data_IF_840614679416
#
_entry.id   IF_840614679416
#
_cell.length_a   1.000
_cell.length_b   1.000
_cell.length_c   1.000
_cell.angle_alpha   90.00
_cell.angle_beta   90.00
_cell.angle_gamma   90.00
#
_symmetry.space_group_name_H-M   'P 1'
#
loop_
_entity.id
_entity.type
_entity.pdbx_description
1 polymer ?
#
# COMPACT_ATOMS: atom_id res chain seq x y z
N UNK A 1 7.45 9.66 14.22
CA UNK A 1 7.46 8.57 15.30
C UNK A 1 8.37 7.39 14.77
N UNK A 2 8.95 7.04 15.70
CA UNK A 2 10.22 5.89 15.04
C UNK A 2 8.84 4.39 14.32
N UNK A 3 9.64 3.85 13.30
CA UNK A 3 8.95 2.68 12.68
C UNK A 3 9.63 1.93 13.56
N UNK A 4 8.31 0.44 13.40
CA UNK A 4 8.49 -0.62 14.41
C UNK A 4 8.13 -1.56 13.28
N UNK A 5 8.91 -2.82 13.50
CA UNK A 5 8.57 -4.07 13.11
C UNK A 5 7.92 -5.23 13.34
N UNK A 6 6.95 -5.41 12.45
CA UNK A 6 5.50 -6.18 12.63
C UNK A 6 6.16 -7.67 11.87
N UNK A 7 5.37 -8.67 12.47
CA UNK A 7 5.52 -10.19 12.46
C UNK A 7 4.98 -10.57 11.13
N UNK A 8 5.60 -11.16 10.43
CA UNK A 8 5.08 -11.56 8.90
C UNK A 8 3.90 -12.23 8.72
N UNK A 9 2.85 -11.46 7.40
CA UNK A 9 1.75 -11.32 7.19
C UNK A 9 1.73 -11.13 5.88
N UNK A 10 0.85 -11.84 5.15
CA UNK A 10 0.33 -11.90 3.72
C UNK A 10 -1.08 -10.82 4.18
N UNK A 11 -0.67 -10.03 3.11
CA UNK A 11 -2.00 -8.78 2.98
C UNK A 11 -2.57 -9.42 1.50
N UNK A 12 -4.26 -10.33 1.41
CA UNK A 12 -4.88 -10.71 0.54
C UNK A 12 -5.71 -9.54 0.13
N UNK A 13 -5.57 -8.44 -0.94
CA UNK A 13 -6.27 -7.61 -1.28
C UNK A 13 -7.12 -7.50 -2.27
N UNK A 14 -8.53 -7.19 -2.45
CA UNK A 14 -9.54 -7.21 -3.33
C UNK A 14 -10.01 -5.86 -4.33
N UNK A 15 -9.70 -5.59 -5.00
CA UNK A 15 -10.11 -4.28 -5.56
C UNK A 15 -9.94 -3.70 -6.80
N UNK A 16 -9.17 -2.86 -7.33
CA UNK A 16 -8.84 -2.19 -8.03
C UNK A 16 -7.52 -1.66 -8.98
N UNK A 17 -7.20 -1.73 -9.68
CA UNK A 17 -5.84 -1.58 -10.69
C UNK A 17 -5.43 -0.97 -11.73
N UNK A 18 -4.72 -0.07 -11.30
CA UNK A 18 -4.17 0.95 -12.68
C UNK A 18 -2.74 0.61 -12.82
N UNK A 19 -1.91 0.95 -14.46
CA UNK A 19 -0.67 0.97 -14.76
C UNK A 19 -0.82 1.63 -15.56
N UNK A 20 0.34 2.44 -14.77
CA UNK A 20 0.99 3.43 -15.91
C UNK A 20 1.83 4.67 -14.80
N UNK A 21 1.79 5.92 -15.41
CA UNK A 21 2.52 6.84 -14.46
C UNK A 21 1.15 7.70 -13.42
N UNK A 22 1.55 7.51 -12.42
CA UNK A 22 0.22 7.83 -11.80
C UNK A 22 -0.23 9.67 -11.78
N UNK A 23 1.32 10.29 -11.76
CA UNK A 23 1.09 11.92 -12.41
C UNK A 23 1.32 12.57 -13.44
N UNK A 24 0.98 11.64 -14.88
CA UNK A 24 1.22 11.99 -15.86
C UNK A 24 0.29 13.10 -15.99
N UNK A 25 -1.16 13.33 -15.86
CA UNK A 25 -2.16 13.90 -16.29
C UNK A 25 -2.16 15.39 -14.87
N UNK A 26 -1.66 14.57 -13.33
CA UNK A 26 -1.97 15.59 -12.27
C UNK A 26 -1.07 15.03 -11.17
N UNK A 27 -0.47 16.44 -10.48
CA UNK A 27 0.57 15.92 -9.40
C UNK A 27 0.01 15.51 -8.45
N UNK A 28 1.08 14.37 -7.29
CA UNK A 28 1.25 14.67 -5.90
C UNK A 28 -0.79 14.38 -5.45
N UNK A 29 -1.26 15.07 -4.79
CA UNK A 29 -2.62 15.15 -4.33
C UNK A 29 -3.79 15.80 -4.88
N UNK A 30 -3.35 16.47 -6.61
CA UNK A 30 -4.48 16.10 -7.14
C UNK A 30 -5.66 15.32 -7.26
N UNK A 31 -7.04 15.66 -7.40
CA UNK A 31 -8.12 14.95 -7.11
C UNK A 31 -8.04 14.05 -8.80
N UNK A 32 -6.95 15.00 -9.44
CA UNK A 32 -7.35 14.50 -11.24
C UNK A 32 -6.22 13.57 -11.34
N UNK A 33 -5.60 12.50 -10.54
CA UNK A 33 -4.27 12.23 -10.91
C UNK A 33 -5.19 10.45 -11.02
N UNK A 34 -4.08 9.56 -11.43
CA UNK A 34 -4.71 8.23 -11.70
C UNK A 34 -4.87 7.80 -10.14
N UNK A 35 -4.25 7.70 -9.17
CA UNK A 35 -4.50 6.81 -7.66
C UNK A 35 -5.74 7.54 -7.33
N UNK A 36 -6.51 9.06 -7.30
CA UNK A 36 -7.74 9.24 -7.13
C UNK A 36 -8.97 8.36 -7.98
N UNK A 37 -8.61 8.73 -9.12
CA UNK A 37 -9.62 7.85 -10.15
C UNK A 37 -9.69 6.40 -9.96
N UNK A 38 -8.65 5.74 -9.50
CA UNK A 38 -8.67 4.17 -9.18
C UNK A 38 -9.51 4.00 -7.55
N UNK A 39 -9.02 5.31 -6.40
CA UNK A 39 -9.83 4.80 -5.28
C UNK A 39 -11.57 5.38 -5.86
N UNK A 40 -11.73 6.57 -6.83
CA UNK A 40 -13.05 6.67 -7.61
C UNK A 40 -13.55 5.48 -7.57
N UNK A 41 -13.24 4.30 -8.50
CA UNK A 41 -14.05 3.40 -9.19
C UNK A 41 -13.89 2.03 -8.11
N UNK A 42 -12.81 2.18 -7.27
CA UNK A 42 -13.19 1.35 -6.09
C UNK A 42 -14.01 1.85 -5.41
N UNK A 43 -14.82 2.90 -4.71
CA UNK A 43 -15.53 3.26 -3.93
C UNK A 43 -16.73 2.83 -4.78
N UNK A 44 -17.03 3.12 -6.15
CA UNK A 44 -18.11 3.18 -7.06
C UNK A 44 -18.81 1.62 -6.92
N UNK A 45 -17.49 0.47 -6.96
CA UNK A 45 -17.71 -0.67 -7.06
C UNK A 45 -17.73 -0.93 -5.73
N UNK A 46 -17.37 -0.73 -4.66
CA UNK A 46 -17.76 -1.13 -3.23
C UNK A 46 -19.11 -1.10 -2.80
N UNK A 47 -19.58 0.14 -3.70
CA UNK A 47 -21.31 0.80 -3.20
C UNK A 47 -22.18 -0.42 -4.02
N UNK A 48 -21.77 -0.59 -5.06
CA UNK A 48 -22.05 -1.95 -5.84
C UNK A 48 -22.34 -3.41 -5.25
N UNK A 49 -21.37 -3.54 -4.43
CA UNK A 49 -20.93 -4.56 -3.78
C UNK A 49 -21.39 -5.13 -2.56
N UNK A 50 -21.52 -4.28 -1.76
CA UNK A 50 -21.31 -3.73 -0.60
C UNK A 50 -21.67 -5.03 0.65
N UNK A 51 -22.56 -5.46 0.06
CA UNK A 51 -23.15 -6.43 1.15
C UNK A 51 -21.84 -7.47 1.16
N UNK A 52 -21.46 -7.99 -0.34
CA UNK A 52 -20.23 -9.46 -0.63
C UNK A 52 -19.33 -8.34 0.26
N UNK A 53 -18.82 -7.31 0.10
CA UNK A 53 -17.33 -6.62 0.55
C UNK A 53 -17.45 -6.51 2.08
N UNK A 54 -18.46 -6.53 2.50
CA UNK A 54 -18.45 -6.61 4.20
C UNK A 54 -18.09 -7.56 4.77
N UNK A 55 -18.95 -8.68 4.25
CA UNK A 55 -19.01 -10.19 4.30
C UNK A 55 -17.79 -10.68 4.29
N UNK A 56 -16.99 -10.37 3.28
CA UNK A 56 -15.38 -10.61 2.69
C UNK A 56 -14.23 -9.95 3.79
N UNK A 57 -14.31 -8.72 3.94
CA UNK A 57 -13.72 -7.71 4.50
C UNK A 57 -12.86 -8.80 5.50
N UNK A 58 -11.30 -8.35 5.94
CA UNK A 58 -10.33 -8.98 6.99
C UNK A 58 -9.80 -7.45 7.62
N UNK A 59 -9.83 -7.24 8.59
CA UNK A 59 -9.34 -6.21 9.79
C UNK A 59 -10.72 -5.00 9.49
N UNK A 60 -10.23 -3.89 9.89
CA UNK A 60 -10.73 -2.62 10.05
C UNK A 60 -11.14 -1.75 9.27
N UNK A 61 -9.42 -1.95 8.72
CA UNK A 61 -9.15 -0.50 7.86
C UNK A 61 -10.30 -0.26 6.59
N UNK A 62 -10.20 1.41 6.51
CA UNK A 62 -10.71 1.85 5.22
C UNK A 62 -10.38 1.66 3.65
N UNK A 63 -9.43 0.97 3.88
CA UNK A 63 -8.69 1.08 2.13
C UNK A 63 -7.30 0.89 2.47
N UNK A 64 -6.53 0.14 1.43
CA UNK A 64 -5.35 0.56 1.18
C UNK A 64 -4.69 0.40 -0.33
N UNK A 65 -3.78 1.71 -0.57
CA UNK A 65 -3.24 1.93 -1.37
C UNK A 65 -1.97 1.45 -1.67
N UNK A 66 -1.31 0.33 -2.73
CA UNK A 66 -0.37 -0.28 -2.93
C UNK A 66 0.27 0.12 -4.37
N UNK A 67 1.85 1.04 -3.80
CA UNK A 67 2.91 1.10 -4.89
C UNK A 67 3.27 0.12 -5.03
N UNK A 68 3.68 -0.54 -6.47
CA UNK A 68 4.15 -1.97 -6.70
C UNK A 68 5.04 -1.06 -7.73
N UNK A 69 6.40 -1.43 -7.78
CA UNK A 69 7.24 -1.32 -9.03
C UNK A 69 7.58 -2.75 -9.87
N UNK A 70 7.00 -2.70 -11.71
CA UNK A 70 7.07 -4.00 -11.77
C UNK A 70 8.79 -3.84 -12.31
N UNK A 71 9.06 -5.07 -12.67
CA UNK A 71 10.54 -5.49 -12.87
C UNK A 71 11.00 -4.42 -14.12
N UNK A 72 10.59 -3.78 -14.95
CA UNK A 72 10.93 -2.73 -15.95
C UNK A 72 10.59 -1.31 -15.19
N UNK A 73 10.37 -1.36 -14.26
CA UNK A 73 10.42 0.02 -13.40
C UNK A 73 11.30 1.40 -13.36
N UNK A 74 12.55 0.74 -13.44
CA UNK A 74 13.82 1.45 -13.41
C UNK A 74 13.65 2.06 -15.14
N UNK A 75 12.99 1.21 -16.03
CA UNK A 75 13.27 1.89 -17.48
C UNK A 75 11.90 2.95 -17.62
N UNK A 76 11.07 2.21 -17.45
CA UNK A 76 9.38 3.03 -17.15
C UNK A 76 8.82 4.07 -16.43
N UNK A 77 9.34 4.02 -15.26
CA UNK A 77 9.04 4.65 -14.20
C UNK A 77 7.19 4.43 -14.20
N UNK A 78 6.60 3.31 -14.30
CA UNK A 78 5.39 3.07 -14.33
C UNK A 78 5.19 2.24 -13.02
N UNK A 79 3.83 2.53 -12.40
CA UNK A 79 3.71 1.77 -11.18
C UNK A 79 2.29 0.54 -11.51
N UNK A 80 2.57 -0.30 -10.63
CA UNK A 80 0.96 -0.86 -10.69
C UNK A 80 -0.03 0.05 -9.39
N UNK A 81 -0.29 1.07 -9.26
CA UNK A 81 -1.74 1.26 -8.34
C UNK A 81 -2.71 0.52 -8.08
N UNK A 82 -2.30 -0.22 -6.72
CA UNK A 82 -3.70 -1.22 -6.09
C UNK A 82 -4.31 -0.78 -5.23
N UNK A 83 -5.44 -0.42 -5.35
CA UNK A 83 -6.76 0.27 -4.34
C UNK A 83 -7.40 -1.02 -3.80
N UNK A 84 -7.95 -1.01 -2.67
CA UNK A 84 -8.63 -1.94 -2.26
C UNK A 84 -8.84 -2.43 -0.76
N UNK A 85 -9.52 -3.99 -0.34
CA UNK A 85 -9.40 -3.79 1.03
C UNK A 85 -8.90 -5.23 1.25
N UNK A 86 -8.42 -5.16 2.36
CA UNK A 86 -7.97 -6.50 2.79
C UNK A 86 -9.44 -7.85 3.18
N UNK A 87 -9.33 -8.62 2.08
CA UNK A 87 -9.97 -9.75 2.41
C UNK A 87 -9.47 -11.01 3.16
N UNK A 88 -10.68 -11.76 3.74
CA UNK A 88 -10.27 -13.28 3.37
C UNK A 88 -10.31 -14.01 2.54
N UNK A 89 -10.16 -15.34 2.58
CA UNK A 89 -9.55 -15.86 1.28
C UNK A 89 -11.46 -16.32 0.43
N UNK A 90 -11.11 -16.34 -0.82
CA UNK A 90 -12.46 -15.97 -1.32
C UNK A 90 -12.42 -17.16 -3.08
N UNK A 91 -13.48 -17.84 -2.76
CA UNK A 91 -13.59 -18.56 -4.00
C UNK A 91 -14.20 -18.07 -5.47
N UNK A 92 -14.85 -16.75 -5.03
CA UNK A 92 -15.16 -15.82 -6.22
C UNK A 92 -15.03 -14.47 -5.94
N UNK A 93 -15.37 -13.27 -6.71
CA UNK A 93 -14.67 -12.02 -7.13
C UNK A 93 -15.33 -11.75 -8.35
N UNK A 94 -15.78 -10.29 -8.38
CA UNK A 94 -16.16 -9.81 -9.17
C UNK A 94 -15.48 -9.34 -10.29
N UNK A 95 -15.95 -9.61 -12.14
CA UNK A 95 -15.00 -9.81 -13.10
C UNK A 95 -14.35 -8.26 -13.12
N UNK A 96 -15.07 -7.06 -12.19
CA UNK A 96 -14.87 -6.17 -12.99
C UNK A 96 -13.59 -5.54 -11.36
N UNK A 97 -13.05 -6.17 -10.47
CA UNK A 97 -12.04 -6.68 -9.29
C UNK A 97 -10.80 -7.16 -9.69
N UNK A 98 -10.38 -7.02 -8.94
CA UNK A 98 -8.85 -7.86 -9.30
C UNK A 98 -8.29 -8.06 -7.73
N UNK A 99 -7.66 -9.39 -7.55
CA UNK A 99 -7.37 -10.04 -6.35
C UNK A 99 -5.83 -10.25 -6.34
N UNK A 100 -5.22 -9.56 -5.42
CA UNK A 100 -3.53 -9.54 -5.39
C UNK A 100 -3.26 -10.31 -3.88
N UNK A 101 -2.90 -11.61 -3.84
CA UNK A 101 -1.81 -12.16 -2.54
C UNK A 101 -0.33 -11.71 -2.58
N UNK A 102 -0.38 -10.53 -1.73
CA UNK A 102 1.33 -10.07 -1.38
C UNK A 102 1.78 -11.15 -0.75
N UNK A 103 3.03 -11.27 -1.20
CA UNK A 103 4.23 -12.15 -0.08
C UNK A 103 4.25 -12.37 0.88
N UNK A 104 3.62 -13.32 1.59
CA UNK A 104 4.09 -13.26 3.13
C UNK A 104 5.63 -12.68 3.37
N UNK A 105 5.61 -11.93 4.29
CA UNK A 105 6.81 -11.14 4.94
C UNK A 105 6.92 -10.28 5.63
N UNK A 106 8.01 -10.08 6.92
CA UNK A 106 7.93 -8.88 7.85
C UNK A 106 7.65 -7.40 7.38
N UNK A 107 7.08 -6.55 7.92
CA UNK A 107 6.70 -5.45 7.56
C UNK A 107 7.32 -4.27 9.17
N UNK A 108 7.85 -3.11 8.32
CA UNK A 108 8.20 -1.60 8.48
C UNK A 108 6.98 -0.83 8.88
N UNK A 109 6.19 -0.80 9.86
CA UNK A 109 4.86 -0.12 10.24
C UNK A 109 5.33 1.50 10.74
N UNK A 110 4.78 2.22 10.44
CA UNK A 110 5.21 3.76 11.00
C UNK A 110 3.75 5.28 10.42
N UNK A 111 3.62 5.83 11.15
CA UNK A 111 2.49 6.47 10.72
C UNK A 111 3.02 8.01 10.16
N UNK A 112 2.51 8.62 9.33
CA UNK A 112 2.75 9.89 8.93
C UNK A 112 1.71 10.81 8.87
N UNK A 113 1.68 12.16 8.99
CA UNK A 113 0.50 12.82 8.53
C UNK A 113 -0.07 12.68 7.26
N UNK A 114 -0.92 12.71 6.66
CA UNK A 114 -1.64 13.20 5.74
C UNK A 114 -1.01 14.56 4.37
N UNK A 115 -0.44 13.98 3.42
CA UNK A 115 0.12 15.01 2.79
C UNK A 115 1.10 15.65 3.28
N UNK A 116 1.64 15.02 3.82
CA UNK A 116 3.04 15.07 4.69
C UNK A 116 4.62 14.59 3.58
N UNK A 117 5.93 14.44 4.29
CA UNK A 117 6.86 13.98 3.64
C UNK A 117 6.86 12.39 3.46
N UNK A 118 5.83 11.63 3.96
CA UNK A 118 5.61 10.37 2.99
C UNK A 118 6.79 9.75 4.02
N UNK A 119 6.79 8.51 3.15
CA UNK A 119 8.22 7.20 3.73
C UNK A 119 9.74 7.96 3.14
N UNK A 120 9.90 9.02 2.75
CA UNK A 120 11.21 9.33 1.90
C UNK A 120 12.41 9.03 3.27
N UNK A 121 12.10 9.22 4.63
CA UNK A 121 12.63 9.03 5.83
C UNK A 121 13.06 7.52 5.61
N UNK A 122 12.37 6.57 5.49
CA UNK A 122 12.57 5.15 5.58
C UNK A 122 13.96 5.09 4.46
N UNK A 123 13.55 5.23 3.20
CA UNK A 123 15.02 5.05 2.12
C UNK A 123 15.89 6.06 2.49
N UNK A 124 16.04 6.78 2.75
CA UNK A 124 17.24 7.87 2.65
C UNK A 124 18.15 7.82 4.30
N UNK A 125 17.55 7.23 5.50
CA UNK A 125 17.66 6.93 6.38
C UNK A 125 17.74 5.93 7.15
N UNK A 126 16.67 5.36 7.48
CA UNK A 126 16.16 4.04 8.66
C UNK A 126 17.25 3.13 7.88
N UNK A 127 16.53 2.42 6.69
CA UNK A 127 16.93 1.57 5.96
C UNK A 127 18.21 1.54 5.83
N UNK A 128 19.29 2.11 5.06
CA UNK A 128 20.43 2.55 4.95
C UNK A 128 21.11 2.36 6.78
N UNK A 129 20.60 2.83 8.04
CA UNK A 129 21.55 2.36 9.02
C UNK A 129 21.04 0.98 9.46
N UNK A 130 20.00 0.52 8.82
CA UNK A 130 19.42 -0.53 9.78
C UNK A 130 20.02 -2.03 9.00
N UNK A 131 20.26 -3.06 9.65
CA UNK A 131 20.38 -4.84 9.62
C UNK A 131 19.43 -4.92 8.43
N UNK A 132 18.53 -4.30 7.82
CA UNK A 132 16.97 -4.80 7.12
C UNK A 132 17.16 -4.17 5.25
N UNK A 133 17.01 -4.73 4.19
CA UNK A 133 16.79 -4.39 3.34
C UNK A 133 15.35 -4.42 2.94
N UNK A 134 14.46 -4.06 1.93
CA UNK A 134 13.44 -3.95 1.42
C UNK A 134 13.19 -5.41 0.71
N UNK A 135 12.50 -6.25 1.12
CA UNK A 135 12.20 -7.50 0.67
C UNK A 135 11.46 -7.61 -0.89
N UNK A 136 10.61 -7.05 -0.94
CA UNK A 136 9.88 -6.68 -2.16
C UNK A 136 9.54 -5.23 -3.08
N UNK A 137 9.41 -5.08 -3.97
CA UNK A 137 9.57 -3.64 -4.26
C UNK A 137 7.86 -3.42 -4.61
N UNK A 138 7.66 -3.41 -3.77
CA UNK A 138 6.28 -2.13 -3.13
C UNK A 138 6.40 -1.82 -1.88
N UNK A 139 5.03 -1.03 -1.44
CA UNK A 139 5.20 -0.03 0.06
C UNK A 139 3.40 0.03 0.00
N UNK A 140 2.91 -0.16 1.10
CA UNK A 140 1.23 -0.44 1.48
C UNK A 140 1.07 1.15 2.06
N UNK A 141 0.43 2.04 1.84
CA UNK A 141 -0.50 2.81 2.53
C UNK A 141 -2.01 1.86 2.98
N UNK A 142 -2.24 2.04 4.28
CA UNK A 142 -3.45 2.20 4.61
C UNK A 142 -4.24 3.32 5.58
N UNK A 143 -5.90 2.87 5.45
CA UNK A 143 -6.36 4.24 5.78
C UNK A 143 -7.06 3.83 7.69
N UNK A 144 -7.05 3.35 8.47
CA UNK A 144 -7.37 3.00 9.86
C UNK A 144 -8.52 3.84 10.28
N UNK A 145 -9.31 3.30 10.55
CA UNK A 145 -10.51 4.30 11.48
C UNK A 145 -10.66 4.98 12.27
N UNK A 146 -9.26 4.75 13.09
CA UNK A 146 -8.35 4.87 14.38
C UNK A 146 -7.57 6.88 14.01
N UNK A 147 -6.63 6.04 12.99
CA UNK A 147 -6.07 7.07 12.36
C UNK A 147 -6.31 8.37 11.05
N UNK A 148 -7.46 7.44 10.46
CA UNK A 148 -7.15 8.26 8.95
C UNK A 148 -9.31 9.26 9.33
N UNK A 149 -9.01 10.83 9.72
CA UNK A 149 -10.14 11.46 9.93
C UNK A 149 -10.53 12.30 8.60
N UNK A 150 -10.14 11.67 7.12
CA UNK A 150 -10.48 11.93 5.87
C UNK A 150 -9.87 13.49 5.75
N UNK A 151 -9.84 13.88 4.57
CA UNK A 151 -8.82 14.32 3.80
C UNK A 151 -9.02 15.87 3.92
N UNK A 152 -9.10 16.50 4.62
CA UNK A 152 -9.61 18.07 4.73
C UNK A 152 -9.12 18.00 6.57
N UNK A 153 -8.92 17.05 7.20
CA UNK A 153 -8.67 17.03 8.49
C UNK A 153 -7.05 17.07 8.27
N UNK A 154 -6.36 18.30 9.41
CA UNK A 154 -5.06 18.21 9.59
C UNK A 154 -4.51 17.02 10.12
N UNK A 155 -4.94 16.32 11.09
CA UNK A 155 -4.84 15.34 12.03
C UNK A 155 -4.69 14.06 11.09
N UNK A 156 -5.21 14.31 10.34
CA UNK A 156 -5.41 13.06 9.62
C UNK A 156 -4.20 12.25 9.70
N UNK A 157 -3.89 10.95 9.75
CA UNK A 157 -2.47 10.13 9.99
C UNK A 157 -3.15 8.73 8.72
N UNK A 158 -1.55 8.56 8.22
CA UNK A 158 -1.50 7.81 7.13
C UNK A 158 -0.87 6.86 7.70
N UNK A 159 -1.07 4.83 7.43
CA UNK A 159 0.00 3.87 7.94
C UNK A 159 0.54 3.54 6.83
N UNK A 160 1.67 3.56 6.94
CA UNK A 160 2.55 2.97 5.54
C UNK A 160 3.53 1.29 6.50
N UNK A 161 3.44 0.58 5.14
CA UNK A 161 4.09 -0.88 5.73
C UNK A 161 5.33 -0.73 4.24
N UNK A 162 6.19 -1.07 4.79
CA UNK A 162 7.34 -1.40 4.35
C UNK A 162 7.71 -2.85 3.83
N UNK A 163 7.52 -3.76 3.32
CA UNK A 163 8.28 -5.17 3.48
C UNK A 163 9.17 -5.32 3.50
N UNK A 164 10.31 -5.88 4.25
CA UNK A 164 11.31 -5.85 4.87
C UNK A 164 12.33 -6.92 5.22
N UNK A 165 13.48 -7.42 4.92
CA UNK A 165 13.79 -8.86 5.13
C UNK A 165 15.20 -8.61 6.08
N UNK A 166 15.81 -9.10 6.96
CA UNK A 166 17.34 -8.90 7.44
C UNK A 166 18.20 -9.23 6.35
N UNK A 167 19.47 -8.46 6.26
CA UNK A 167 20.50 -8.91 5.37
C UNK A 167 21.42 -9.77 5.80
N UNK A 168 21.69 -10.84 4.81
CA UNK A 168 21.72 -11.92 4.93
C UNK A 168 23.59 -11.66 5.05
N UNK A 169 24.32 -11.39 6.09
CA UNK A 169 25.62 -11.67 6.18
C UNK A 169 26.41 -12.79 5.34
N UNK A 170 27.01 -12.76 4.08
CA UNK A 170 28.14 -13.63 3.33
C UNK A 170 28.54 -13.80 4.91
N UNK A 171 28.83 -15.53 5.43
CA UNK A 171 30.33 -15.59 5.99
C UNK A 171 31.29 -16.08 5.45
N UNK A 172 31.69 -15.02 4.84
CA UNK A 172 33.08 -15.12 3.67
C UNK A 172 34.06 -14.12 3.34
N UNK A 173 33.54 -12.84 3.92
CA UNK A 173 34.30 -11.44 3.39
C UNK A 173 35.14 -11.72 5.43
N UNK A 174 35.70 -12.40 5.76
CA UNK A 174 37.12 -12.56 6.99
C UNK A 174 37.79 -13.53 6.41
#
# INVERSE_FOLDING_TARGET
MEPIIIDEKEYKILGCVYYGDPFHSAKGWDPNNEIRNTWNRFYQLYKKYEEFLKKSKAGNEFGFEIHIEPGDYMKRRKFHIFVGIEVKNLDFFPLDMFYKALPKTKYLFFSTEYKGKGCDFIFSKWIPESDYEQSYPYIIQSYSPERWKGEENQDSLMDWYIPIKKIEMNKNDF
#
